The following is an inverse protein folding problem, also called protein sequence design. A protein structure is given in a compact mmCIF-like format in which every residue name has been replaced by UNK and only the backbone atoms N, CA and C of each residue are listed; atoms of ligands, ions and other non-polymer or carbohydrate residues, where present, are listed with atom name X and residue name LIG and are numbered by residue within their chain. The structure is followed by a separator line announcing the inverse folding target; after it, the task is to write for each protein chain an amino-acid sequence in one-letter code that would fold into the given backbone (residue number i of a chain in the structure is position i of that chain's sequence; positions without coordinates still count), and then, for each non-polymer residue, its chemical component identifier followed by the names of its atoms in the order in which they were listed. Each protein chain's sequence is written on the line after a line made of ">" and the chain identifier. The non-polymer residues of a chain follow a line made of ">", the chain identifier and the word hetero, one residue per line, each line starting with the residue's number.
data_IF_279556892094
#
_entry.id   IF_279556892094
#
_cell.length_a   1.000
_cell.length_b   1.000
_cell.length_c   1.000
_cell.angle_alpha   90.00
_cell.angle_beta   90.00
_cell.angle_gamma   90.00
#
_symmetry.space_group_name_H-M   'P 1'
#
loop_
_entity.id
_entity.type
_entity.pdbx_description
1 polymer ?
#
# COMPACT_ATOMS: atom_id res chain seq x y z
N UNK A 1 12.96 1.15 7.54
CA UNK A 1 14.57 1.78 8.27
C UNK A 1 15.11 2.65 7.32
N UNK A 2 15.61 2.64 6.22
CA UNK A 2 16.75 3.19 5.12
C UNK A 2 16.40 4.55 5.04
N UNK A 3 14.82 4.47 4.90
CA UNK A 3 14.18 6.27 4.33
C UNK A 3 14.23 7.22 5.98
N UNK A 4 14.10 6.39 6.99
CA UNK A 4 14.30 7.17 8.23
C UNK A 4 15.78 7.44 8.51
N UNK A 5 17.26 6.97 8.05
CA UNK A 5 18.35 7.07 7.89
C UNK A 5 18.78 7.65 7.07
N UNK A 6 18.04 7.81 6.23
CA UNK A 6 18.37 8.76 4.96
C UNK A 6 17.92 10.07 5.37
N UNK A 7 16.80 10.49 5.93
CA UNK A 7 16.27 11.74 6.55
C UNK A 7 17.05 12.60 7.45
N UNK A 8 17.26 11.50 8.47
CA UNK A 8 18.38 11.66 9.57
C UNK A 8 19.32 12.82 8.89
N UNK A 9 20.33 11.88 7.63
CA UNK A 9 21.29 12.83 7.27
C UNK A 9 20.99 13.31 6.33
N UNK A 10 20.06 13.97 5.56
CA UNK A 10 19.44 15.31 5.12
C UNK A 10 19.47 16.54 6.37
N UNK A 11 18.63 15.70 7.37
CA UNK A 11 18.72 17.18 8.71
C UNK A 11 20.25 17.21 9.10
N UNK A 12 21.09 17.24 8.56
CA UNK A 12 21.93 17.23 9.34
C UNK A 12 22.80 16.60 10.38
N UNK A 13 21.58 15.27 10.64
CA UNK A 13 22.31 14.52 12.10
C UNK A 13 23.48 13.71 11.57
N UNK A 14 24.20 13.53 12.89
CA UNK A 14 25.21 12.30 12.20
C UNK A 14 24.88 11.20 13.20
N UNK A 15 24.45 9.81 12.21
CA UNK A 15 24.32 8.45 12.87
C UNK A 15 25.38 8.32 13.39
N UNK A 16 25.69 7.91 14.76
CA UNK A 16 26.76 7.63 15.98
C UNK A 16 26.58 6.07 15.83
N UNK A 17 25.61 5.40 15.89
CA UNK A 17 25.30 3.82 15.98
C UNK A 17 24.24 3.16 15.46
N UNK A 18 23.85 2.36 15.07
CA UNK A 18 22.79 1.66 14.62
C UNK A 18 23.03 0.31 15.29
N UNK A 19 21.61 -0.12 15.26
CA UNK A 19 21.24 -1.88 15.70
C UNK A 19 20.41 -2.18 14.92
N UNK A 20 20.31 -2.99 14.23
CA UNK A 20 19.33 -3.45 13.33
C UNK A 20 18.57 -5.08 13.55
N UNK A 21 18.01 -5.11 14.50
CA UNK A 21 17.48 -6.24 14.81
C UNK A 21 15.92 -6.71 13.96
N UNK A 22 15.20 -8.19 14.07
CA UNK A 22 13.91 -8.33 13.15
C UNK A 22 12.48 -7.67 14.13
N UNK A 23 12.80 -7.74 14.97
CA UNK A 23 11.50 -6.94 15.96
C UNK A 23 11.87 -5.46 16.34
N UNK A 24 13.28 -4.88 16.21
CA UNK A 24 13.53 -3.47 17.23
C UNK A 24 14.95 -3.35 16.52
N UNK A 25 15.02 -1.92 16.04
CA UNK A 25 16.04 -1.11 15.65
C UNK A 25 16.34 -0.28 17.07
N UNK A 26 17.74 0.09 16.98
CA UNK A 26 17.99 1.36 17.98
C UNK A 26 19.38 2.10 16.70
N UNK A 27 18.93 3.62 17.18
CA UNK A 27 19.80 4.37 17.06
C UNK A 27 19.85 5.56 17.33
N UNK A 28 21.34 5.53 17.33
CA UNK A 28 21.90 7.21 18.07
C UNK A 28 22.83 7.87 17.23
N UNK A 29 21.95 9.39 17.46
CA UNK A 29 22.08 10.47 16.15
C UNK A 29 22.88 11.55 17.26
N UNK A 30 23.60 12.07 16.82
CA UNK A 30 24.69 13.54 17.31
C UNK A 30 24.20 14.73 16.70
N UNK A 31 23.74 15.99 17.12
CA UNK A 31 23.59 16.78 16.68
C UNK A 31 24.55 17.83 17.38
N UNK A 32 25.85 18.60 17.17
CA UNK A 32 26.45 19.38 18.11
C UNK A 32 27.14 18.91 19.14
N UNK A 33 26.08 19.83 20.28
CA UNK A 33 26.23 18.82 21.86
C UNK A 33 25.40 17.81 21.80
N UNK A 34 24.40 17.93 21.83
CA UNK A 34 23.22 16.70 22.14
C UNK A 34 23.22 15.51 21.46
N UNK A 35 23.32 14.63 22.06
CA UNK A 35 22.95 13.14 21.33
C UNK A 35 21.54 12.44 21.72
N UNK A 36 21.06 12.03 20.57
CA UNK A 36 19.41 11.66 20.33
C UNK A 36 19.55 9.80 20.70
N UNK A 37 18.57 9.14 21.27
CA UNK A 37 18.31 8.05 21.57
C UNK A 37 17.42 7.29 20.71
N UNK A 38 17.34 7.00 19.45
CA UNK A 38 16.18 6.70 18.52
C UNK A 38 15.93 5.15 18.71
N UNK A 39 14.63 4.53 19.14
CA UNK A 39 14.15 3.08 18.93
C UNK A 39 12.75 3.03 17.99
N UNK A 40 12.55 1.89 17.22
CA UNK A 40 12.42 1.88 16.46
C UNK A 40 11.68 0.35 16.66
N UNK A 41 10.11 -0.17 16.31
CA UNK A 41 9.56 -1.29 16.58
C UNK A 41 8.00 -1.79 16.23
N UNK A 42 8.10 -2.88 16.10
CA UNK A 42 6.73 -3.01 15.45
C UNK A 42 6.08 -3.14 16.73
N UNK A 43 4.47 -2.77 17.11
CA UNK A 43 3.98 -3.36 17.99
C UNK A 43 1.91 -3.66 17.32
N UNK A 44 1.52 -4.55 17.21
CA UNK A 44 0.46 -5.17 16.35
C UNK A 44 1.04 -4.97 15.08
N UNK A 45 0.07 -4.32 14.33
CA UNK A 45 -0.06 -3.83 12.61
C UNK A 45 0.46 -2.50 12.73
N UNK A 46 0.82 -2.08 14.11
CA UNK A 46 1.46 -0.62 13.80
C UNK A 46 3.25 -0.61 13.86
N UNK A 47 3.90 0.41 13.69
CA UNK A 47 5.50 0.51 13.97
C UNK A 47 5.20 1.47 15.41
N UNK A 48 6.11 1.57 15.99
CA UNK A 48 6.60 2.70 17.14
C UNK A 48 7.66 2.82 17.02
N UNK A 49 7.99 4.94 17.37
CA UNK A 49 9.34 5.08 17.44
C UNK A 49 9.51 5.63 18.85
N UNK A 50 10.20 5.59 19.03
CA UNK A 50 10.21 6.44 20.81
C UNK A 50 11.97 7.23 20.70
N UNK A 51 11.77 8.24 20.88
CA UNK A 51 12.92 9.23 21.06
C UNK A 51 13.42 10.13 22.28
N UNK A 52 14.85 9.61 22.59
CA UNK A 52 15.27 10.84 23.83
C UNK A 52 16.45 11.57 23.52
N UNK A 53 16.49 12.45 23.83
CA UNK A 53 17.56 13.48 23.78
C UNK A 53 17.76 14.33 25.10
N UNK A 54 19.53 14.39 24.79
CA UNK A 54 20.09 14.64 25.90
C UNK A 54 21.50 15.43 25.62
N UNK A 55 21.56 16.52 26.42
CA UNK A 55 22.86 16.98 26.09
C UNK A 55 24.30 16.36 26.51
N UNK A 56 25.00 16.56 25.99
CA UNK A 56 26.41 15.59 26.37
C UNK A 56 27.49 16.44 27.41
N UNK A 57 26.67 16.82 28.39
CA UNK A 57 27.61 17.59 29.48
C UNK A 57 28.52 16.27 29.88
N UNK A 58 29.90 16.18 29.84
CA UNK A 58 30.59 15.59 30.36
C UNK A 58 30.99 15.86 31.52
N UNK A 59 29.95 17.12 32.59
CA UNK A 59 30.13 17.34 33.73
C UNK A 59 29.21 16.85 34.48
N UNK A 60 29.26 15.95 35.64
CA UNK A 60 28.31 15.83 36.59
C UNK A 60 28.11 16.60 37.44
N UNK A 61 26.95 17.08 37.07
CA UNK A 61 26.39 18.07 37.73
C UNK A 61 25.14 18.73 36.94
N UNK A 62 24.16 18.65 37.32
CA UNK A 62 22.34 19.17 36.60
C UNK A 62 21.97 17.90 35.91
N UNK A 63 21.50 17.08 35.82
CA UNK A 63 20.55 16.35 34.44
C UNK A 63 19.76 17.31 34.65
N UNK A 64 18.97 18.35 33.38
CA UNK A 64 17.71 18.19 33.00
C UNK A 64 17.51 17.28 31.98
N UNK A 65 16.79 16.04 32.74
CA UNK A 65 16.23 15.19 31.79
C UNK A 65 15.53 15.63 31.01
N UNK A 66 15.28 16.52 29.93
CA UNK A 66 14.56 16.59 28.42
C UNK A 66 13.57 15.42 27.89
N UNK A 67 13.09 14.68 28.60
CA UNK A 67 12.72 13.13 28.26
C UNK A 67 11.38 13.40 27.03
N UNK A 68 11.59 13.39 25.88
CA UNK A 68 11.21 13.53 24.84
C UNK A 68 11.05 11.54 24.54
N UNK A 69 9.50 11.16 24.59
CA UNK A 69 8.29 10.84 23.81
C UNK A 69 8.61 9.62 22.94
N UNK A 70 7.79 8.96 22.83
CA UNK A 70 7.13 7.16 22.39
C UNK A 70 5.64 7.78 21.51
N UNK A 71 6.09 7.38 20.77
CA UNK A 71 4.92 7.56 19.21
C UNK A 71 5.45 6.98 17.69
N UNK A 72 4.87 5.45 17.16
CA UNK A 72 4.20 5.58 15.89
C UNK A 72 3.47 4.69 16.33
N UNK A 73 1.94 4.82 15.57
CA UNK A 73 0.93 3.84 16.55
C UNK A 73 -0.60 4.08 15.61
N UNK A 74 -0.95 4.10 14.24
CA UNK A 74 -1.75 4.61 13.69
C UNK A 74 -1.62 4.95 12.02
N UNK A 75 -0.21 4.43 11.52
CA UNK A 75 -0.58 3.98 9.94
C UNK A 75 -0.61 2.88 8.81
N UNK A 76 -0.50 1.55 9.49
CA UNK A 76 -0.32 0.59 8.59
C UNK A 76 -1.45 -0.02 8.62
N UNK A 77 -2.83 0.18 8.98
CA UNK A 77 -3.92 -1.24 8.30
C UNK A 77 -5.17 0.07 9.03
N UNK A 78 -5.17 0.79 8.72
CA UNK A 78 -6.68 1.63 8.63
C UNK A 78 -8.00 1.29 9.56
N UNK A 79 -7.03 0.91 11.20
CA UNK A 79 -7.81 0.44 12.21
C UNK A 79 -8.08 1.74 13.36
N UNK A 80 -9.38 1.95 13.57
CA UNK A 80 -9.92 3.02 14.58
C UNK A 80 -8.85 3.08 15.59
N UNK A 81 -8.48 4.42 16.17
CA UNK A 81 -7.75 4.53 17.30
C UNK A 81 -8.57 4.09 18.86
N UNK A 82 -8.57 3.28 19.58
CA UNK A 82 -8.68 3.00 20.86
C UNK A 82 -8.04 3.43 22.09
N UNK A 83 -8.53 4.47 23.06
CA UNK A 83 -7.97 4.45 24.12
C UNK A 83 -7.21 5.66 24.46
N UNK A 84 -7.38 6.01 25.45
CA UNK A 84 -7.21 7.43 26.21
C UNK A 84 -5.47 7.72 26.70
N UNK A 85 -4.66 6.76 26.09
CA UNK A 85 -3.09 7.09 26.26
C UNK A 85 -2.67 8.27 25.06
N UNK A 86 -3.02 8.30 24.19
CA UNK A 86 -3.30 9.07 22.61
C UNK A 86 -3.16 10.80 23.39
N UNK A 87 -4.14 11.38 23.79
CA UNK A 87 -4.04 12.65 24.02
C UNK A 87 -2.95 13.28 24.83
N UNK A 88 -1.80 12.19 25.88
CA UNK A 88 -0.57 12.91 26.47
C UNK A 88 0.34 13.03 25.78
N UNK A 89 0.32 11.91 24.56
CA UNK A 89 1.78 11.91 23.82
C UNK A 89 1.94 12.67 22.73
N UNK A 90 0.82 13.27 22.19
CA UNK A 90 0.34 14.27 21.33
C UNK A 90 1.00 15.62 21.33
N UNK A 91 1.10 15.79 23.03
CA UNK A 91 0.90 17.31 23.30
C UNK A 91 2.68 17.20 23.38
N UNK A 92 3.30 16.25 23.62
CA UNK A 92 4.92 16.34 23.65
C UNK A 92 5.66 16.18 22.41
N UNK A 93 4.99 15.00 21.36
CA UNK A 93 5.35 15.32 19.95
C UNK A 93 5.29 16.96 19.11
N UNK A 94 4.44 17.31 19.45
CA UNK A 94 3.95 18.58 18.91
C UNK A 94 4.66 19.66 19.76
N UNK A 95 5.34 19.84 21.14
CA UNK A 95 6.59 20.30 21.43
C UNK A 95 7.48 20.07 20.83
N UNK A 96 7.32 18.97 20.49
CA UNK A 96 9.39 18.74 19.76
C UNK A 96 9.50 19.32 18.16
N UNK A 97 8.35 18.83 17.59
CA UNK A 97 7.59 19.71 16.15
C UNK A 97 7.91 20.87 16.22
N UNK A 98 7.32 21.25 17.00
CA UNK A 98 7.63 23.28 17.22
C UNK A 98 8.94 23.92 17.65
N UNK A 99 9.90 23.09 18.26
CA UNK A 99 10.89 23.77 18.79
C UNK A 99 11.33 23.53 19.75
N UNK A 100 10.29 23.76 20.56
CA UNK A 100 9.93 23.89 22.11
C UNK A 100 10.85 22.28 22.91
N UNK A 101 11.82 21.48 22.24
CA UNK A 101 12.53 20.78 23.07
C UNK A 101 14.29 20.87 22.40
N UNK A 102 14.34 21.60 21.48
CA UNK A 102 15.74 21.42 20.85
C UNK A 102 16.07 21.28 19.95
N UNK A 103 16.72 21.51 18.92
CA UNK A 103 16.95 21.56 17.13
C UNK A 103 17.24 19.90 17.34
N UNK A 104 17.51 18.94 18.00
CA UNK A 104 17.85 17.94 17.94
C UNK A 104 16.97 16.98 18.10
N UNK A 105 15.80 17.32 18.97
CA UNK A 105 14.78 16.74 19.09
C UNK A 105 13.40 16.78 17.71
N UNK A 106 13.58 18.21 17.47
CA UNK A 106 12.35 19.01 16.25
C UNK A 106 13.08 18.17 15.24
N UNK A 107 14.31 18.31 14.83
CA UNK A 107 15.23 17.59 13.66
C UNK A 107 14.53 15.97 14.07
N UNK A 108 14.56 15.41 14.84
CA UNK A 108 14.16 13.84 15.04
C UNK A 108 12.84 13.53 14.35
N UNK A 109 11.72 14.45 15.04
CA UNK A 109 10.26 14.22 15.36
C UNK A 109 9.99 14.70 13.59
N UNK A 110 10.31 15.47 13.03
CA UNK A 110 10.47 16.19 11.72
C UNK A 110 10.78 15.05 10.75
N UNK A 111 11.83 14.50 10.94
CA UNK A 111 12.37 13.20 10.35
C UNK A 111 11.31 12.20 10.00
N UNK A 112 10.56 12.22 11.34
CA UNK A 112 10.07 10.69 11.65
C UNK A 112 8.27 11.02 10.74
N UNK A 113 7.88 11.99 11.15
CA UNK A 113 6.63 12.35 10.14
C UNK A 113 7.03 12.83 9.04
N UNK A 114 8.06 12.70 8.16
CA UNK A 114 8.26 12.82 6.73
C UNK A 114 8.17 11.59 6.19
N UNK A 115 8.85 11.07 7.22
CA UNK A 115 8.97 9.42 6.73
C UNK A 115 7.48 8.78 6.93
N UNK A 116 6.91 9.26 7.55
CA UNK A 116 5.29 8.32 8.05
C UNK A 116 4.29 8.93 6.63
N UNK A 117 4.57 10.19 6.77
CA UNK A 117 3.57 10.93 5.74
C UNK A 117 3.72 9.79 4.16
N UNK A 118 5.00 9.71 3.81
CA UNK A 118 5.72 9.29 2.64
C UNK A 118 5.04 7.45 2.65
N UNK A 119 5.01 7.68 3.51
CA UNK A 119 4.63 5.46 3.58
C UNK A 119 2.78 6.10 3.58
N UNK A 120 2.17 6.51 4.04
CA UNK A 120 1.09 6.60 4.26
C UNK A 120 0.56 7.01 2.81
N UNK A 121 1.63 8.39 2.11
CA UNK A 121 1.22 8.70 0.92
C UNK A 121 1.27 7.21 -0.41
N UNK A 122 2.08 6.43 0.07
CA UNK A 122 2.49 4.97 -0.99
C UNK A 122 0.99 4.18 -0.22
N UNK A 123 0.73 3.86 0.69
CA UNK A 123 -0.42 3.10 0.80
C UNK A 123 -1.69 3.31 0.01
N UNK A 124 -1.76 4.45 0.26
CA UNK A 124 -3.11 5.07 -0.48
C UNK A 124 -2.98 5.26 -1.47
N UNK A 125 -1.78 5.33 -2.34
CA UNK A 125 -2.01 5.29 -3.79
C UNK A 125 -1.67 3.85 -4.51
N UNK A 126 -1.16 2.77 -3.44
CA UNK A 126 -1.17 1.43 -3.74
C UNK A 126 -2.99 1.01 -3.76
N UNK A 127 -3.44 1.55 -2.47
CA UNK A 127 -5.14 1.01 -2.61
C UNK A 127 -6.13 1.60 -3.63
N UNK A 128 -5.70 2.85 -4.08
CA UNK A 128 -5.77 3.84 -5.09
C UNK A 128 -5.58 3.00 -6.24
N UNK A 129 -4.67 2.52 -6.84
CA UNK A 129 -4.43 1.51 -8.00
C UNK A 129 -5.28 0.14 -8.11
N UNK A 130 -5.48 -0.08 -6.77
CA UNK A 130 -6.07 -1.84 -7.15
C UNK A 130 -7.46 -1.38 -7.05
N UNK A 131 -8.13 -0.29 -6.31
CA UNK A 131 -9.68 0.41 -6.32
C UNK A 131 -9.89 -0.03 -8.02
N UNK A 132 -8.82 1.28 -8.61
CA UNK A 132 -9.13 1.33 -10.05
C UNK A 132 -8.66 -0.05 -10.89
N UNK A 133 -8.08 -1.17 -10.83
CA UNK A 133 -8.00 -2.18 -11.41
C UNK A 133 -9.23 -2.80 -11.10
N UNK A 134 -9.71 -3.20 -10.21
CA UNK A 134 -10.80 -3.96 -9.44
C UNK A 134 -12.06 -3.70 -10.31
N UNK A 135 -12.30 -1.85 -10.35
CA UNK A 135 -13.48 -1.41 -10.82
C UNK A 135 -13.54 -1.71 -12.65
N UNK A 136 -12.14 -1.58 -13.42
CA UNK A 136 -12.13 -1.58 -14.51
C UNK A 136 -11.93 -3.34 -14.87
N UNK A 137 -11.62 -4.28 -14.19
CA UNK A 137 -11.90 -5.96 -14.46
C UNK A 137 -13.84 -6.09 -14.44
N UNK A 138 -14.35 -5.10 -13.01
CA UNK A 138 -15.55 -4.98 -13.40
C UNK A 138 -16.47 -4.92 -14.32
N UNK A 139 -16.00 -3.91 -14.98
CA UNK A 139 -16.68 -3.16 -16.23
C UNK A 139 -16.43 -4.35 -17.33
N UNK A 140 -15.28 -4.48 -17.24
CA UNK A 140 -14.98 -5.45 -19.01
C UNK A 140 -15.57 -6.92 -18.56
N UNK A 141 -15.78 -7.24 -17.26
CA UNK A 141 -16.45 -8.83 -17.09
C UNK A 141 -17.74 -8.59 -17.14
N UNK A 142 -18.37 -7.26 -16.89
CA UNK A 142 -19.56 -7.30 -17.64
C UNK A 142 -20.24 -7.15 -18.95
N UNK A 143 -19.50 -6.42 -19.46
CA UNK A 143 -19.54 -6.37 -20.83
C UNK A 143 -19.16 -7.72 -21.56
N UNK A 144 -18.07 -8.17 -21.69
CA UNK A 144 -18.00 -9.47 -21.80
C UNK A 144 -18.97 -10.96 -21.42
N UNK A 145 -19.94 -10.40 -19.67
CA UNK A 145 -20.34 -11.39 -20.04
C UNK A 145 -21.62 -10.68 -20.73
N UNK A 146 -22.36 -9.83 -21.02
CA UNK A 146 -23.62 -9.49 -22.24
C UNK A 146 -23.08 -9.90 -23.58
N UNK A 147 -21.68 -10.14 -23.79
CA UNK A 147 -21.39 -10.36 -25.31
C UNK A 147 -21.61 -11.88 -25.15
N UNK A 148 -21.28 -12.75 -24.29
CA UNK A 148 -21.40 -13.90 -23.94
C UNK A 148 -22.54 -14.05 -24.16
N UNK A 149 -23.78 -13.91 -23.53
CA UNK A 149 -25.10 -14.04 -23.79
C UNK A 149 -25.99 -13.99 -25.06
N UNK A 150 -25.08 -12.81 -25.33
CA UNK A 150 -25.84 -12.80 -26.81
C UNK A 150 -25.60 -13.59 -28.12
N UNK A 151 -24.10 -14.09 -27.70
CA UNK A 151 -23.31 -15.03 -29.06
C UNK A 151 -23.88 -16.36 -28.45
N UNK A 152 -24.84 -16.53 -27.37
CA UNK A 152 -25.18 -17.63 -27.25
C UNK A 152 -26.28 -18.13 -27.71
N UNK A 153 -27.15 -17.03 -27.31
CA UNK A 153 -28.52 -17.01 -28.39
C UNK A 153 -28.47 -16.94 -29.37
N UNK A 154 -27.17 -16.53 -30.12
CA UNK A 154 -27.29 -16.41 -31.81
C UNK A 154 -26.37 -17.47 -32.41
N UNK A 155 -26.21 -18.49 -31.61
CA UNK A 155 -25.64 -19.45 -31.77
C UNK A 155 -26.80 -20.83 -31.72
N UNK A 156 -27.81 -20.45 -31.24
CA UNK A 156 -28.98 -21.10 -30.54
C UNK A 156 -29.86 -20.88 -31.86
N UNK A 157 -29.88 -19.74 -32.46
CA UNK A 157 -30.70 -19.66 -33.35
C UNK A 157 -30.26 -20.19 -34.76
N UNK A 158 -29.07 -20.04 -35.04
CA UNK A 158 -28.54 -20.27 -36.36
C UNK A 158 -28.03 -22.12 -36.32
N UNK A 159 -27.71 -22.91 -35.15
CA UNK A 159 -28.66 -24.32 -35.06
C UNK A 159 -30.23 -24.41 -35.40
N UNK A 160 -30.98 -23.95 -35.14
CA UNK A 160 -32.27 -24.18 -35.24
C UNK A 160 -32.69 -24.15 -36.46
N UNK A 161 -31.80 -22.97 -37.59
CA UNK A 161 -31.88 -22.42 -38.82
C UNK A 161 -30.96 -23.85 -39.59
N UNK A 162 -30.37 -24.52 -39.15
CA UNK A 162 -29.61 -25.83 -39.42
C UNK A 162 -28.37 -25.38 -40.26
N UNK A 163 -27.48 -24.52 -39.48
CA UNK A 163 -26.26 -23.81 -39.72
C UNK A 163 -24.86 -24.53 -39.25
N UNK A 164 -23.90 -24.31 -39.67
CA UNK A 164 -22.98 -24.89 -38.86
C UNK A 164 -22.28 -23.85 -38.29
N UNK A 165 -22.35 -24.29 -36.83
CA UNK A 165 -21.84 -23.09 -36.11
C UNK A 165 -20.46 -23.45 -34.99
N UNK A 166 -20.16 -24.99 -35.59
CA UNK A 166 -19.02 -25.62 -34.74
C UNK A 166 -17.73 -24.76 -34.71
N UNK A 167 -17.56 -23.45 -35.60
CA UNK A 167 -16.18 -22.68 -35.49
C UNK A 167 -16.58 -21.78 -34.37
N UNK A 168 -18.11 -21.37 -34.15
CA UNK A 168 -18.28 -20.15 -33.34
C UNK A 168 -18.22 -21.02 -31.76
N UNK A 169 -18.84 -22.22 -32.06
CA UNK A 169 -18.70 -22.25 -30.09
C UNK A 169 -17.61 -22.48 -29.91
N UNK A 170 -16.52 -22.73 -30.54
CA UNK A 170 -15.43 -23.57 -30.39
C UNK A 170 -14.94 -22.25 -29.33
N UNK A 171 -14.79 -20.96 -30.64
CA UNK A 171 -14.54 -19.65 -29.95
C UNK A 171 -15.05 -19.35 -28.54
N UNK A 172 -16.21 -19.43 -28.40
CA UNK A 172 -17.24 -18.92 -27.17
C UNK A 172 -16.78 -19.60 -26.15
N UNK A 173 -17.31 -21.08 -26.20
CA UNK A 173 -16.49 -21.72 -25.20
C UNK A 173 -15.55 -21.30 -23.88
N UNK A 174 -14.51 -21.24 -25.13
CA UNK A 174 -12.69 -20.67 -24.76
C UNK A 174 -13.11 -19.43 -24.50
N UNK A 175 -13.78 -18.59 -24.80
CA UNK A 175 -13.96 -17.00 -23.93
C UNK A 175 -15.00 -17.51 -22.67
N UNK A 176 -15.86 -18.33 -22.48
CA UNK A 176 -16.28 -18.21 -21.23
C UNK A 176 -15.55 -19.08 -20.77
N UNK A 177 -14.27 -20.23 -20.84
CA UNK A 177 -13.15 -20.46 -19.74
C UNK A 177 -12.36 -19.33 -19.53
N UNK A 178 -11.66 -19.11 -20.07
CA UNK A 178 -11.32 -17.45 -19.81
C UNK A 178 -11.77 -16.35 -18.72
N UNK A 179 -12.72 -16.28 -18.94
CA UNK A 179 -13.62 -15.33 -18.14
C UNK A 179 -14.06 -16.18 -16.30
N UNK A 180 -14.11 -17.41 -16.85
CA UNK A 180 -14.23 -18.01 -14.98
C UNK A 180 -12.78 -18.04 -14.72
N UNK A 181 -11.71 -18.56 -15.72
CA UNK A 181 -10.29 -17.84 -15.34
C UNK A 181 -10.03 -16.90 -14.24
N UNK A 182 -10.77 -15.79 -15.11
CA UNK A 182 -10.04 -14.44 -14.98
C UNK A 182 -10.40 -13.63 -13.43
N UNK A 183 -11.95 -14.55 -13.52
CA UNK A 183 -12.73 -14.53 -12.11
C UNK A 183 -12.16 -14.80 -10.82
N UNK A 184 -11.51 -16.02 -10.89
CA UNK A 184 -10.28 -16.90 -10.31
C UNK A 184 -9.19 -15.87 -9.93
N UNK A 185 -8.47 -15.60 -10.90
CA UNK A 185 -7.58 -14.67 -10.64
C UNK A 185 -7.62 -13.62 -9.73
N UNK A 186 -9.17 -12.68 -10.05
CA UNK A 186 -9.53 -11.86 -9.40
C UNK A 186 -9.76 -11.87 -7.75
N UNK A 187 -10.50 -12.76 -7.41
CA UNK A 187 -10.55 -13.36 -6.58
C UNK A 187 -9.65 -13.39 -5.66
N UNK A 188 -8.50 -13.47 -6.45
CA UNK A 188 -6.86 -13.89 -5.54
C UNK A 188 -6.15 -12.62 -5.50
N UNK A 189 -6.76 -11.41 -5.78
CA UNK A 189 -6.13 -10.33 -6.09
C UNK A 189 -4.96 -9.80 -7.04
N UNK A 190 -5.03 -11.11 -8.08
CA UNK A 190 -4.23 -10.83 -9.37
C UNK A 190 -5.36 -10.29 -10.76
N UNK A 191 -5.54 -8.98 -10.72
CA UNK A 191 -6.02 -8.00 -11.35
C UNK A 191 -5.68 -7.89 -12.72
N UNK A 192 -4.07 -7.90 -13.06
CA UNK A 192 -3.30 -8.00 -14.27
C UNK A 192 -3.67 -8.95 -14.94
N UNK A 193 -3.38 -10.12 -14.23
CA UNK A 193 -3.63 -11.49 -15.19
C UNK A 193 -4.89 -11.61 -15.35
N UNK A 194 -5.88 -10.93 -14.30
CA UNK A 194 -7.43 -11.47 -14.68
C UNK A 194 -8.24 -10.45 -16.09
N UNK A 195 -7.29 -9.47 -15.86
CA UNK A 195 -7.55 -8.02 -16.82
C UNK A 195 -7.04 -8.84 -18.41
N UNK A 196 -6.12 -9.56 -18.31
CA UNK A 196 -5.53 -10.16 -19.74
C UNK A 196 -6.22 -11.24 -20.41
N UNK A 197 -6.74 -12.03 -19.25
CA UNK A 197 -7.97 -13.49 -20.00
C UNK A 197 -9.21 -12.53 -20.12
N UNK A 198 -9.76 -11.40 -19.79
CA UNK A 198 -10.32 -10.92 -20.00
C UNK A 198 -10.67 -10.17 -21.71
N UNK A 199 -9.29 -10.03 -22.04
CA UNK A 199 -8.90 -9.12 -23.11
C UNK A 199 -8.70 -10.04 -23.94
N UNK A 200 -8.31 -11.54 -23.70
CA UNK A 200 -8.39 -12.68 -24.54
C UNK A 200 -9.51 -12.97 -25.26
N UNK A 201 -10.18 -13.45 -23.91
CA UNK A 201 -11.64 -13.93 -24.01
C UNK A 201 -12.79 -12.57 -25.24
N UNK A 202 -12.48 -11.20 -25.25
CA UNK A 202 -12.95 -10.42 -25.93
C UNK A 202 -12.65 -10.49 -27.70
N UNK A 203 -11.33 -10.78 -27.62
CA UNK A 203 -10.70 -11.20 -29.12
C UNK A 203 -11.70 -12.24 -29.50
N UNK A 204 -11.71 -13.36 -28.71
CA UNK A 204 -12.34 -14.78 -29.35
C UNK A 204 -13.91 -14.41 -29.52
N UNK A 205 -14.74 -13.27 -28.79
CA UNK A 205 -15.85 -12.90 -28.76
C UNK A 205 -15.83 -11.95 -30.67
N UNK A 206 -15.02 -11.58 -30.69
CA UNK A 206 -14.99 -10.44 -31.72
C UNK A 206 -14.79 -11.07 -33.06
N UNK A 207 -13.92 -12.77 -33.12
CA UNK A 207 -13.90 -13.36 -34.15
C UNK A 207 -14.83 -14.53 -34.25
N UNK A 208 -15.92 -14.91 -33.07
CA UNK A 208 -17.17 -15.48 -32.71
C UNK A 208 -18.33 -14.38 -33.77
N UNK A 209 -17.83 -13.31 -33.11
CA UNK A 209 -19.18 -12.18 -33.97
C UNK A 209 -19.13 -12.21 -35.37
N UNK A 210 -17.86 -12.05 -35.81
CA UNK A 210 -17.56 -12.01 -37.05
C UNK A 210 -17.99 -13.11 -37.87
N UNK A 211 -17.87 -14.02 -37.79
CA UNK A 211 -18.04 -15.69 -37.79
C UNK A 211 -19.43 -16.07 -37.93
N UNK A 212 -20.26 -15.45 -36.62
CA UNK A 212 -21.89 -15.28 -36.71
C UNK A 212 -22.59 -14.52 -37.46
N UNK A 213 -22.12 -13.15 -38.39
CA UNK A 213 -22.17 -12.48 -39.17
C UNK A 213 -22.19 -12.69 -40.96
N UNK A 214 -21.29 -13.95 -40.75
CA UNK A 214 -20.65 -14.37 -42.07
C UNK A 214 -21.77 -15.55 -42.50
N UNK A 215 -22.38 -15.45 -41.68
CA UNK A 215 -23.24 -17.28 -41.77
C UNK A 215 -24.80 -16.64 -41.46
N UNK A 216 -25.26 -15.17 -41.53
CA UNK A 216 -26.57 -14.71 -41.39
C UNK A 216 -26.60 -14.11 -43.22
#
# INVERSE_FOLDING_TARGET
>A
MEALLNRFTESGLQIVKRSLGPGRAEIKVKYENEVGFITVQPQGDDIVVSFNVRETLEKKGLEIARTGIRFLGTIITGGSPVDATIYTIEDSFNAALSGDRGYLASAIANSVRDVAEDLKYKIEEESRELGYKKEEFEDRLTSIKSRLLTISEEIEFAKEEGRDVSRIERRYRRAEELCEEAVKDANSGKYVDALAKLEAASRLLDKAEELLSSIY
#
